data_IF_822848913263
#
_entry.id   IF_822848913263
#
_cell.length_a   1.000
_cell.length_b   1.000
_cell.length_c   1.000
_cell.angle_alpha   90.00
_cell.angle_beta   90.00
_cell.angle_gamma   90.00
#
_symmetry.space_group_name_H-M   'P 1'
#
loop_
_entity.id
_entity.type
_entity.pdbx_description
1 polymer ?
#
# COMPACT_ATOMS: atom_id res chain seq x y z
N UNK A 1 -16.70 4.10 -12.51
CA UNK A 1 -16.95 2.58 -12.68
C UNK A 1 -17.18 2.14 -11.83
N UNK A 2 -18.70 1.45 -11.82
CA UNK A 2 -19.22 0.94 -10.80
C UNK A 2 -18.78 -0.59 -10.37
N UNK A 3 -17.89 -1.20 -9.75
CA UNK A 3 -17.68 -2.47 -9.74
C UNK A 3 -19.31 -3.25 -9.59
N UNK A 4 -18.73 -4.02 -10.25
CA UNK A 4 -19.82 -4.88 -9.98
C UNK A 4 -20.07 -5.92 -7.84
N UNK A 5 -21.39 -5.56 -7.51
CA UNK A 5 -21.33 -5.85 -6.02
C UNK A 5 -20.90 -7.50 -5.63
N UNK A 6 -19.71 -7.78 -5.00
CA UNK A 6 -19.54 -8.90 -4.76
C UNK A 6 -20.38 -9.45 -3.61
N UNK A 7 -20.76 -10.54 -3.74
CA UNK A 7 -21.90 -11.06 -2.53
C UNK A 7 -20.57 -11.74 -1.40
N UNK A 8 -21.37 -11.23 -0.32
CA UNK A 8 -20.43 -12.47 0.66
C UNK A 8 -20.65 -13.38 0.60
N UNK A 9 -19.75 -14.33 0.62
CA UNK A 9 -19.93 -16.00 -0.06
C UNK A 9 -19.44 -17.00 0.90
N UNK A 10 -18.84 -16.39 2.16
CA UNK A 10 -18.20 -17.09 2.98
C UNK A 10 -18.80 -17.89 4.06
N UNK A 11 -18.31 -19.57 4.05
CA UNK A 11 -18.77 -20.50 4.38
C UNK A 11 -18.14 -21.16 5.96
N UNK A 12 -18.64 -21.38 6.66
CA UNK A 12 -17.79 -21.30 8.07
C UNK A 12 -16.33 -21.79 8.32
N UNK A 13 -15.54 -22.58 7.05
CA UNK A 13 -14.92 -23.07 7.21
C UNK A 13 -13.79 -22.41 6.32
N UNK A 14 -13.61 -21.26 6.28
CA UNK A 14 -12.61 -20.52 5.37
C UNK A 14 -12.45 -18.96 6.07
N UNK A 15 -12.77 -19.27 7.13
CA UNK A 15 -12.99 -17.45 8.09
C UNK A 15 -11.20 -17.79 8.89
N UNK A 16 -10.19 -17.96 8.59
CA UNK A 16 -9.13 -18.18 9.22
C UNK A 16 -7.72 -17.51 9.12
N UNK A 17 -7.88 -15.60 9.45
CA UNK A 17 -6.81 -15.04 9.24
C UNK A 17 -5.77 -15.32 10.62
N UNK A 18 -4.64 -16.06 9.65
CA UNK A 18 -3.48 -16.16 10.77
C UNK A 18 -2.86 -14.82 10.98
N UNK A 19 -2.83 -14.24 12.43
CA UNK A 19 -1.98 -13.50 12.69
C UNK A 19 -0.34 -14.16 12.39
N UNK A 20 0.18 -13.87 11.49
CA UNK A 20 1.63 -14.10 11.28
C UNK A 20 2.36 -12.66 12.13
N UNK A 21 2.91 -13.11 13.22
CA UNK A 21 3.81 -12.18 13.47
C UNK A 21 4.64 -12.38 12.46
N UNK A 22 5.57 -11.31 12.09
CA UNK A 22 6.60 -11.16 11.23
C UNK A 22 7.83 -11.03 12.36
N UNK A 23 9.06 -11.39 12.28
CA UNK A 23 10.19 -11.18 13.36
C UNK A 23 10.62 -10.12 13.30
N UNK A 24 10.91 -9.24 14.51
CA UNK A 24 11.76 -8.21 14.73
C UNK A 24 13.04 -8.53 14.25
N UNK A 25 13.36 -8.11 13.13
CA UNK A 25 15.16 -8.02 12.48
C UNK A 25 15.55 -6.90 12.61
N UNK A 26 17.09 -7.07 13.57
CA UNK A 26 17.40 -6.18 14.28
C UNK A 26 18.07 -4.68 13.66
N UNK A 27 18.07 -4.04 14.24
CA UNK A 27 18.56 -2.04 13.82
C UNK A 27 20.31 -2.54 13.66
N UNK A 28 21.08 -2.92 12.54
CA UNK A 28 22.11 -2.03 12.32
C UNK A 28 22.55 -0.82 11.53
N UNK A 29 23.07 0.08 12.19
CA UNK A 29 23.78 1.46 12.13
C UNK A 29 24.69 1.40 10.15
N UNK A 30 23.99 2.75 9.33
CA UNK A 30 24.41 2.82 8.56
C UNK A 30 24.47 4.36 8.47
N UNK A 31 25.63 5.18 8.00
CA UNK A 31 25.76 6.63 8.11
C UNK A 31 25.47 7.27 6.47
N UNK A 32 25.01 8.53 6.82
CA UNK A 32 24.52 9.43 5.87
C UNK A 32 25.35 9.76 4.87
N UNK A 33 25.41 9.79 3.49
CA UNK A 33 26.44 9.94 2.94
C UNK A 33 25.37 11.25 2.04
N UNK A 34 26.04 12.27 2.10
CA UNK A 34 25.89 13.46 1.02
C UNK A 34 25.97 13.16 -0.10
N UNK A 35 25.20 13.77 -1.47
CA UNK A 35 25.50 13.85 -2.91
C UNK A 35 26.37 14.25 -3.45
N UNK A 36 27.65 14.30 -3.53
CA UNK A 36 28.62 14.73 -4.40
C UNK A 36 28.22 14.52 -5.94
N UNK A 37 28.35 15.43 -6.85
CA UNK A 37 28.25 15.35 -7.99
C UNK A 37 29.87 14.88 -8.64
N UNK A 38 29.57 13.90 -9.15
CA UNK A 38 31.28 13.45 -9.69
C UNK A 38 30.96 12.91 -11.15
N UNK A 39 31.32 13.49 -12.05
CA UNK A 39 31.37 13.52 -13.31
C UNK A 39 31.94 11.75 -13.79
N UNK A 40 31.36 11.66 -15.35
CA UNK A 40 32.02 10.62 -15.97
C UNK A 40 33.56 10.37 -16.07
N UNK A 41 33.93 9.09 -16.20
CA UNK A 41 34.65 8.86 -17.19
C UNK A 41 34.11 7.75 -18.55
N UNK A 42 34.79 7.58 -19.26
CA UNK A 42 34.26 6.77 -20.56
C UNK A 42 35.27 5.36 -20.70
N UNK A 43 34.61 4.22 -21.23
CA UNK A 43 35.35 3.23 -21.92
C UNK A 43 36.63 2.57 -21.67
N UNK A 44 36.36 1.34 -21.35
CA UNK A 44 37.14 0.25 -22.11
C UNK A 44 37.11 -1.14 -21.81
N UNK A 45 36.24 -2.04 -23.07
CA UNK A 45 36.24 -3.87 -23.20
C UNK A 45 37.30 -4.65 -22.27
N UNK A 46 36.57 -5.58 -22.01
CA UNK A 46 36.85 -6.87 -22.61
C UNK A 46 35.42 -8.26 -22.55
N UNK A 47 35.60 -8.50 -23.87
CA UNK A 47 34.45 -9.56 -24.06
C UNK A 47 34.65 -11.47 -23.20
N UNK A 48 33.87 -11.46 -23.29
CA UNK A 48 33.34 -13.22 -23.01
C UNK A 48 31.93 -13.83 -23.56
N UNK A 49 31.92 -14.46 -24.93
CA UNK A 49 30.58 -14.68 -25.68
C UNK A 49 29.88 -16.11 -24.56
N UNK A 50 28.72 -16.07 -24.37
CA UNK A 50 27.72 -17.58 -24.69
C UNK A 50 26.67 -16.75 -25.56
N UNK A 51 25.72 -17.34 -26.37
CA UNK A 51 24.77 -17.30 -27.28
C UNK A 51 23.53 -17.63 -27.09
N UNK A 52 22.32 -17.58 -26.67
CA UNK A 52 21.29 -17.54 -27.11
C UNK A 52 20.21 -16.21 -27.29
N UNK A 53 20.28 -16.28 -28.73
CA UNK A 53 19.35 -15.65 -29.70
C UNK A 53 17.88 -15.79 -29.03
N UNK A 54 17.65 -15.27 -28.04
CA UNK A 54 16.03 -15.78 -27.92
C UNK A 54 15.45 -13.86 -28.49
N UNK A 55 14.69 -14.26 -29.79
CA UNK A 55 14.10 -12.89 -30.52
C UNK A 55 13.14 -12.25 -29.20
N UNK A 56 13.62 -11.43 -28.24
CA UNK A 56 12.70 -10.47 -27.52
C UNK A 56 12.70 -9.17 -28.45
N UNK A 57 11.24 -9.66 -28.35
CA UNK A 57 10.60 -8.35 -29.55
C UNK A 57 10.93 -7.02 -28.47
N UNK A 58 11.64 -6.01 -28.39
CA UNK A 58 11.52 -5.24 -27.94
C UNK A 58 10.06 -4.44 -27.50
N UNK A 59 9.89 -4.29 -25.85
CA UNK A 59 8.94 -3.91 -25.72
C UNK A 59 7.85 -2.75 -26.14
N UNK A 60 6.89 -3.13 -27.03
CA UNK A 60 6.57 -1.70 -27.80
C UNK A 60 5.98 -1.16 -26.49
N UNK A 61 7.23 0.33 -27.21
CA UNK A 61 6.99 1.91 -26.30
C UNK A 61 4.97 2.13 -26.44
N UNK A 62 4.74 2.51 -25.23
CA UNK A 62 3.30 2.57 -25.01
C UNK A 62 3.37 4.19 -25.72
N UNK A 63 2.53 3.73 -26.89
CA UNK A 63 2.26 5.23 -27.36
C UNK A 63 0.90 5.33 -27.38
N UNK A 64 0.83 6.57 -26.47
CA UNK A 64 -0.17 7.23 -26.05
C UNK A 64 -0.10 8.50 -25.38
N UNK A 65 -1.31 9.40 -24.84
CA UNK A 65 -1.19 10.44 -23.77
C UNK A 65 -0.13 10.23 -22.53
N UNK A 66 -0.34 8.93 -21.84
CA UNK A 66 0.55 8.65 -20.79
C UNK A 66 2.14 7.88 -20.95
N UNK A 67 2.62 8.28 -21.97
CA UNK A 67 4.19 7.91 -22.32
C UNK A 67 5.32 8.97 -21.94
N UNK A 68 4.85 10.06 -21.35
CA UNK A 68 5.37 11.20 -20.80
C UNK A 68 5.75 10.83 -19.67
N UNK A 69 4.12 9.78 -18.96
CA UNK A 69 4.30 9.88 -17.54
C UNK A 69 5.11 8.51 -17.11
N UNK A 70 5.97 8.24 -17.88
CA UNK A 70 6.29 7.06 -17.56
C UNK A 70 8.59 7.35 -18.05
N UNK A 71 8.54 8.83 -18.71
CA UNK A 71 9.78 8.77 -18.95
C UNK A 71 10.24 10.30 -18.23
N UNK A 72 9.08 10.93 -16.91
CA UNK A 72 8.90 12.09 -16.16
C UNK A 72 9.95 11.76 -15.15
N UNK A 73 10.76 12.67 -14.86
CA UNK A 73 11.89 12.48 -13.71
C UNK A 73 11.26 11.87 -12.46
N UNK A 74 12.10 11.43 -11.33
CA UNK A 74 11.44 11.14 -10.11
C UNK A 74 10.87 11.97 -9.32
N UNK A 75 11.76 13.01 -9.02
CA UNK A 75 11.22 14.43 -8.48
C UNK A 75 9.88 14.85 -8.62
N UNK A 76 9.59 15.11 -10.09
CA UNK A 76 8.48 15.76 -10.50
C UNK A 76 7.05 14.82 -10.09
N UNK A 77 7.92 13.58 -10.30
CA UNK A 77 7.00 12.23 -10.03
C UNK A 77 6.18 12.77 -8.48
N UNK A 78 7.51 12.56 -7.78
CA UNK A 78 6.89 12.51 -6.32
C UNK A 78 6.55 14.01 -5.79
N UNK A 79 6.96 15.33 -6.20
CA UNK A 79 6.21 16.17 -6.18
C UNK A 79 4.35 16.23 -6.66
N UNK A 80 3.87 15.38 -7.61
CA UNK A 80 2.76 15.16 -8.22
C UNK A 80 2.14 14.30 -7.27
N UNK A 81 3.02 13.49 -6.20
CA UNK A 81 2.32 12.27 -5.38
C UNK A 81 1.90 12.69 -4.01
N UNK A 82 2.61 13.68 -3.81
CA UNK A 82 2.49 14.38 -2.32
C UNK A 82 1.34 15.55 -2.43
N UNK A 83 0.69 15.69 -3.58
CA UNK A 83 -0.33 16.42 -3.40
C UNK A 83 -1.42 15.52 -3.56
N UNK A 84 -1.70 14.46 -3.49
CA UNK A 84 -2.80 13.27 -3.35
C UNK A 84 -3.06 12.89 -2.20
N UNK A 85 -4.45 12.11 -2.31
CA UNK A 85 -5.01 11.53 -1.15
C UNK A 85 -4.67 10.58 -0.65
N UNK A 86 -4.77 9.60 0.45
CA UNK A 86 -3.64 8.00 0.44
C UNK A 86 -4.75 6.76 -0.37
N UNK A 87 -6.14 7.61 -0.48
CA UNK A 87 -6.70 6.90 -1.32
C UNK A 87 -6.54 6.58 -3.40
N UNK A 88 -6.44 7.41 -3.45
CA UNK A 88 -5.50 7.87 -4.79
C UNK A 88 -4.31 7.48 -5.21
N UNK A 89 -3.66 7.79 -4.50
CA UNK A 89 -2.26 6.81 -3.87
C UNK A 89 -2.15 5.28 -4.20
N UNK A 90 -3.42 5.02 -3.13
CA UNK A 90 -3.19 3.47 -2.86
C UNK A 90 -3.99 2.76 -4.48
N UNK A 91 -4.77 3.79 -5.20
CA UNK A 91 -5.11 3.28 -6.66
C UNK A 91 -4.47 3.08 -7.09
N UNK A 92 -3.85 3.96 -7.27
CA UNK A 92 -2.72 4.68 -8.71
C UNK A 92 -1.42 3.08 -8.18
N UNK A 93 -1.26 2.50 -7.41
CA UNK A 93 -0.42 1.07 -6.99
C UNK A 93 -0.96 0.01 -7.64
N UNK A 94 -2.50 0.04 -7.47
CA UNK A 94 -3.00 -1.10 -8.46
C UNK A 94 -3.12 -1.04 -9.54
N UNK A 95 -3.62 0.53 -10.41
CA UNK A 95 -3.34 0.46 -11.46
C UNK A 95 -2.03 -0.49 -12.63
N UNK A 96 -0.51 0.11 -11.60
CA UNK A 96 0.66 -0.20 -12.57
C UNK A 96 1.15 -1.00 -11.49
N UNK A 97 2.02 -2.27 -12.14
CA UNK A 97 3.05 -2.71 -11.17
C UNK A 97 4.41 -2.12 -11.11
N UNK A 98 4.79 -0.87 -12.09
CA UNK A 98 5.86 -0.39 -11.54
C UNK A 98 5.56 1.10 -10.49
N UNK A 99 4.41 1.79 -10.89
CA UNK A 99 3.76 2.60 -9.68
C UNK A 99 3.81 1.42 -8.02
N UNK A 100 3.16 0.84 -8.09
CA UNK A 100 3.39 -0.51 -7.14
C UNK A 100 4.78 -0.41 -6.62
N UNK A 101 5.98 -0.80 -7.20
CA UNK A 101 7.23 -1.08 -7.00
C UNK A 101 7.89 0.36 -6.27
N UNK A 102 7.29 1.21 -7.06
CA UNK A 102 8.03 2.27 -6.23
C UNK A 102 7.37 3.34 -4.87
N UNK A 103 5.90 3.20 -5.02
CA UNK A 103 4.94 3.83 -4.13
C UNK A 103 5.30 2.70 -3.07
N UNK A 104 5.70 1.45 -2.67
CA UNK A 104 5.56 0.71 -1.82
C UNK A 104 7.27 0.41 -1.27
N UNK A 105 7.69 1.45 -1.93
CA UNK A 105 9.89 1.27 -1.20
C UNK A 105 9.37 2.15 -0.03
N UNK A 106 10.36 2.07 1.00
CA UNK A 106 10.82 2.54 1.88
C UNK A 106 10.84 4.20 2.09
N UNK A 107 11.69 4.57 0.97
CA UNK A 107 12.09 6.00 0.25
C UNK A 107 10.68 6.66 -0.40
N UNK A 108 9.70 5.90 -0.27
CA UNK A 108 8.17 6.75 -0.63
C UNK A 108 7.29 6.72 0.77
N UNK A 109 7.57 6.60 2.08
CA UNK A 109 7.14 6.38 2.92
C UNK A 109 6.91 8.25 3.54
N UNK A 110 7.28 9.12 3.11
CA UNK A 110 7.58 10.59 3.26
C UNK A 110 6.57 10.64 2.84
N UNK A 111 6.05 10.02 0.92
CA UNK A 111 4.55 10.84 0.16
C UNK A 111 3.58 9.91 0.73
N UNK A 112 3.59 9.10 1.54
CA UNK A 112 2.09 8.64 2.23
C UNK A 112 2.18 9.41 3.69
N UNK A 113 2.92 10.01 3.85
CA UNK A 113 2.67 10.99 5.35
C UNK A 113 2.49 11.93 4.81
N UNK A 114 3.06 12.48 3.61
CA UNK A 114 2.09 13.90 3.39
C UNK A 114 0.65 13.38 2.74
N UNK A 115 0.32 12.54 2.18
CA UNK A 115 -0.94 12.53 2.07
C UNK A 115 -1.63 12.49 2.86
N UNK A 116 -1.48 11.78 4.17
CA UNK A 116 -2.30 11.44 5.04
C UNK A 116 -2.30 12.95 5.68
N UNK A 117 -1.59 13.71 5.84
CA UNK A 117 -1.43 15.07 6.00
C UNK A 117 -2.40 16.16 5.63
N UNK A 118 -2.60 15.95 3.99
CA UNK A 118 -3.04 16.55 3.46
C UNK A 118 -4.75 16.25 3.75
N UNK A 119 -5.21 15.04 3.58
CA UNK A 119 -6.35 14.77 4.32
C UNK A 119 -6.87 15.39 5.52
N UNK A 120 -5.89 14.60 6.48
CA UNK A 120 -6.18 15.48 7.60
C UNK A 120 -6.45 17.40 7.94
N UNK A 121 -5.54 17.96 7.43
CA UNK A 121 -6.00 19.30 6.99
C UNK A 121 -7.07 19.73 6.38
N UNK A 122 -7.21 19.05 5.34
CA UNK A 122 -8.81 19.06 4.37
C UNK A 122 -10.07 19.12 5.59
N UNK A 123 -9.67 18.11 6.36
CA UNK A 123 -10.74 17.51 7.32
C UNK A 123 -10.94 18.91 8.39
N UNK A 124 -9.17 19.49 9.14
CA UNK A 124 -9.89 20.76 9.89
C UNK A 124 -10.53 21.81 8.97
N UNK A 125 -10.32 22.22 8.05
CA UNK A 125 -10.86 22.99 7.15
C UNK A 125 -12.39 23.14 7.27
N UNK A 126 -13.37 21.99 7.29
CA UNK A 126 -14.66 21.91 6.98
C UNK A 126 -15.07 21.76 8.45
N UNK A 127 -14.44 21.02 9.37
CA UNK A 127 -14.71 20.93 10.81
C UNK A 127 -14.27 21.36 12.09
N UNK A 128 -14.20 22.95 12.82
CA UNK A 128 -13.86 23.38 13.45
C UNK A 128 -13.84 22.70 15.10
N UNK A 129 -13.18 21.65 14.98
CA UNK A 129 -13.45 21.16 16.49
C UNK A 129 -11.84 20.82 16.86
N UNK A 130 -11.70 21.29 18.12
CA UNK A 130 -10.45 21.37 18.55
C UNK A 130 -9.57 19.76 18.75
N UNK A 131 -10.32 18.97 19.02
CA UNK A 131 -10.58 17.85 19.26
C UNK A 131 -9.93 16.66 17.85
N UNK A 132 -9.90 17.47 17.33
CA UNK A 132 -9.50 16.23 15.56
C UNK A 132 -7.80 16.25 15.60
N UNK A 133 -7.69 15.18 16.34
CA UNK A 133 -5.93 14.82 16.20
C UNK A 133 -5.69 14.42 14.83
N UNK A 134 -3.99 14.56 14.76
CA UNK A 134 -3.81 14.14 13.64
C UNK A 134 -4.19 12.50 13.44
N UNK A 135 -3.69 12.32 11.95
CA UNK A 135 -4.08 11.07 11.63
C UNK A 135 -2.88 9.90 11.87
N UNK A 136 -2.92 8.87 12.95
CA UNK A 136 -1.88 8.31 13.14
C UNK A 136 -1.12 7.82 12.37
N UNK A 137 0.31 7.89 12.51
CA UNK A 137 1.27 6.88 11.51
C UNK A 137 1.01 5.57 11.22
N UNK A 138 1.59 5.33 10.30
CA UNK A 138 1.70 3.85 9.78
C UNK A 138 2.54 3.13 10.87
N UNK A 139 1.85 2.31 11.39
CA UNK A 139 2.32 1.09 12.59
C UNK A 139 3.78 0.27 11.50
N UNK A 140 4.67 -0.13 12.23
CA UNK A 140 5.85 -0.32 11.47
C UNK A 140 5.99 -2.15 11.44
N UNK A 141 5.02 -2.73 11.70
CA UNK A 141 4.44 -3.77 11.02
C UNK A 141 3.52 -4.10 10.00
N UNK A 142 3.34 -2.52 9.44
CA UNK A 142 1.96 -3.04 8.26
C UNK A 142 2.78 -1.81 7.22
N UNK A 143 2.96 -2.04 5.87
CA UNK A 143 3.05 -1.66 4.85
C UNK A 143 2.02 -0.10 4.25
N UNK A 144 3.09 0.71 4.29
CA UNK A 144 1.98 2.34 3.84
C UNK A 144 0.53 2.33 3.33
N UNK A 145 0.90 0.96 2.06
CA UNK A 145 -0.39 0.53 1.20
C UNK A 145 -1.12 -0.24 2.03
N UNK A 146 -1.04 -0.99 2.57
CA UNK A 146 -1.63 -2.11 3.45
C UNK A 146 -2.58 -0.82 4.59
N UNK A 147 -2.03 0.07 5.19
CA UNK A 147 -2.62 1.30 6.01
C UNK A 147 -3.24 2.17 5.30
N UNK A 148 -3.02 2.53 4.37
CA UNK A 148 -4.22 3.45 3.50
C UNK A 148 -5.29 2.53 2.87
N UNK A 149 -4.52 1.18 2.74
CA UNK A 149 -6.43 0.32 2.32
C UNK A 149 -7.09 0.03 4.17
N UNK A 150 -6.32 -0.17 5.00
CA UNK A 150 -7.06 -0.28 6.28
C UNK A 150 -7.94 1.13 7.17
N UNK A 151 -7.53 2.29 6.32
CA UNK A 151 -7.89 3.56 6.98
C UNK A 151 -9.05 4.29 5.81
N UNK A 152 -8.61 3.91 4.57
CA UNK A 152 -9.58 4.53 3.70
C UNK A 152 -10.40 3.77 2.79
N UNK A 153 -10.22 2.03 2.04
CA UNK A 153 -11.10 1.45 1.66
C UNK A 153 -12.34 1.17 2.53
N UNK A 154 -13.29 0.43 1.70
CA UNK A 154 -14.32 -0.12 2.44
C UNK A 154 -14.77 -1.35 1.42
N UNK A 155 -13.49 -1.88 1.35
CA UNK A 155 -14.00 -3.53 1.10
C UNK A 155 -13.06 -4.11 2.31
N UNK A 156 -13.89 -5.84 2.39
CA UNK A 156 -13.49 -6.42 3.19
C UNK A 156 -12.29 -7.79 2.93
N UNK A 157 -11.81 -7.75 3.95
CA UNK A 157 -10.40 -8.05 3.73
C UNK A 157 -10.42 -9.30 3.55
N UNK A 158 -11.52 -10.06 3.93
CA UNK A 158 -11.67 -11.92 3.65
C UNK A 158 -12.73 -12.07 2.50
N UNK A 159 -13.45 -11.16 2.42
CA UNK A 159 -14.82 -11.60 1.24
C UNK A 159 -14.28 -10.84 -0.46
N UNK A 160 -13.94 -9.33 0.38
CA UNK A 160 -13.94 -8.09 -1.07
C UNK A 160 -14.61 -7.56 -1.33
N UNK A 161 -16.00 -7.94 -0.33
CA UNK A 161 -16.97 -7.09 -0.42
C UNK A 161 -17.15 -5.80 -0.24
N UNK A 162 -17.36 -4.69 -0.95
CA UNK A 162 -17.00 -3.18 -1.12
C UNK A 162 -18.05 -2.74 0.29
N UNK A 163 -18.58 -3.38 1.25
CA UNK A 163 -19.59 -2.64 2.48
C UNK A 163 -18.54 -3.31 3.70
N UNK A 164 -17.42 -2.73 3.35
CA UNK A 164 -16.83 -3.12 4.94
C UNK A 164 -16.75 -2.21 5.76
N UNK A 165 -17.74 -1.98 6.87
CA UNK A 165 -17.90 -0.87 7.74
C UNK A 165 -17.35 -0.69 8.82
N UNK A 166 -16.92 -2.01 9.13
CA UNK A 166 -16.16 -2.30 10.46
C UNK A 166 -14.80 -2.57 10.57
N UNK A 167 -14.04 -1.51 11.06
CA UNK A 167 -12.69 -1.90 11.28
C UNK A 167 -11.88 -2.05 12.58
N UNK A 168 -11.67 -3.41 12.85
CA UNK A 168 -11.21 -4.31 13.63
C UNK A 168 -9.06 -3.58 13.84
N UNK A 169 -8.73 -2.28 14.54
CA UNK A 169 -7.59 -2.11 14.19
C UNK A 169 -6.51 -2.94 15.01
N UNK A 170 -6.81 -3.40 16.43
CA UNK A 170 -6.07 -4.68 17.00
C UNK A 170 -6.20 -5.75 15.86
N UNK A 171 -6.41 -6.21 15.05
CA UNK A 171 -6.75 -6.90 13.79
C UNK A 171 -5.60 -6.36 12.98
N UNK A 172 -5.82 -5.25 12.43
CA UNK A 172 -5.46 -5.07 11.02
C UNK A 172 -6.30 -4.68 10.25
N UNK A 173 -7.72 -5.02 10.45
CA UNK A 173 -8.30 -5.50 9.31
C UNK A 173 -9.68 -4.68 9.23
N UNK A 174 -10.47 -5.11 8.26
CA UNK A 174 -11.63 -4.17 7.77
C UNK A 174 -12.65 -5.78 7.36
N UNK A 175 -13.85 -5.42 8.20
CA UNK A 175 -14.61 -6.50 8.12
C UNK A 175 -16.28 -6.38 7.25
N UNK A 176 -16.65 -6.70 6.19
CA UNK A 176 -17.91 -7.11 6.46
C UNK A 176 -18.54 -7.24 7.64
N UNK A 177 -20.08 -6.72 8.13
CA UNK A 177 -20.58 -7.54 9.48
C UNK A 177 -20.80 -9.08 9.14
N UNK A 178 -20.80 -10.05 8.37
CA UNK A 178 -21.18 -11.36 7.76
C UNK A 178 -19.75 -11.62 8.13
N UNK A 179 -18.85 -11.30 7.98
CA UNK A 179 -17.24 -11.52 8.19
C UNK A 179 -16.55 -11.62 9.64
N UNK A 180 -17.20 -10.38 10.09
CA UNK A 180 -16.75 -10.09 11.48
C UNK A 180 -17.48 -10.95 12.60
N UNK A 181 -18.80 -11.54 12.46
CA UNK A 181 -19.05 -12.14 13.16
C UNK A 181 -18.79 -13.97 13.10
N UNK A 182 -18.30 -14.06 12.10
CA UNK A 182 -17.60 -15.40 11.53
C UNK A 182 -16.23 -15.15 12.25
N UNK A 183 -15.38 -14.18 12.07
CA UNK A 183 -14.12 -14.11 12.82
C UNK A 183 -14.52 -14.24 14.13
N UNK A 184 -14.90 -13.34 14.76
CA UNK A 184 -15.11 -13.65 16.41
C UNK A 184 -15.48 -15.08 16.78
N UNK A 185 -16.41 -15.53 16.15
CA UNK A 185 -16.99 -16.87 16.52
C UNK A 185 -15.96 -17.54 16.63
N UNK A 186 -14.99 -17.87 15.68
CA UNK A 186 -13.71 -18.32 15.74
C UNK A 186 -12.82 -18.57 16.41
N UNK A 187 -12.60 -16.97 16.60
CA UNK A 187 -11.71 -16.40 17.87
C UNK A 187 -12.37 -17.20 19.70
N UNK A 188 -13.50 -17.17 19.50
CA UNK A 188 -14.15 -17.57 20.93
C UNK A 188 -14.21 -19.02 20.90
N UNK A 189 -14.55 -19.82 19.99
CA UNK A 189 -13.92 -21.35 20.25
C UNK A 189 -12.67 -21.95 20.35
N UNK A 190 -11.84 -20.81 19.48
CA UNK A 190 -10.09 -21.18 19.90
C UNK A 190 -9.55 -20.83 20.96
N UNK A 191 -10.13 -19.53 21.98
CA UNK A 191 -9.76 -19.36 23.07
C UNK A 191 -10.62 -20.21 24.35
N UNK A 192 -11.51 -20.97 23.61
CA UNK A 192 -12.17 -21.77 25.00
C UNK A 192 -13.49 -20.79 25.94
N UNK A 193 -13.34 -19.54 25.16
CA UNK A 193 -14.60 -18.31 25.81
C UNK A 193 -16.12 -19.33 25.37
N UNK A 194 -16.24 -20.00 26.35
CA UNK A 194 -18.01 -20.30 26.39
C UNK A 194 -18.43 -19.63 26.73
N UNK A 195 -18.89 -18.50 26.43
CA UNK A 195 -19.56 -17.43 27.40
C UNK A 195 -21.19 -18.78 27.83
N UNK A 196 -21.01 -18.68 29.34
CA UNK A 196 -22.48 -19.35 29.55
C UNK A 196 -23.89 -18.54 29.77
#
# INVERSE_FOLDING_TARGET
>A
MNRPRRKCNITKKEAVVTVAASPAHSEEDDDGDEYEYVDQPEMSSKKRKTRRKSNAKKPKALRGKLAAFKDMPLDIFYEIMLNLSPLDILHLTRLSKPLRLLLTRKSARHIWAAARRNVWLAARRNVPHPALLPLPECPGDMSEMGYAALLFERNCHMCESTRAQKVDYALRMRFCSRCLVAQYALISRRIGLWIG
#
